data_IF_426993275627
#
_entry.id   IF_426993275627
#
_cell.length_a   1.000
_cell.length_b   1.000
_cell.length_c   1.000
_cell.angle_alpha   90.00
_cell.angle_beta   90.00
_cell.angle_gamma   90.00
#
_symmetry.space_group_name_H-M   'P 1'
#
loop_
_entity.id
_entity.type
_entity.pdbx_description
1 polymer ?
#
# COMPACT_ATOMS: atom_id res chain seq x y z
N UNK A 1 -4.54 16.70 -21.58
CA UNK A 1 -3.61 17.93 -21.29
C UNK A 1 -1.90 17.99 -21.12
N UNK A 2 -1.52 18.70 -21.14
CA UNK A 2 -0.12 18.91 -21.23
C UNK A 2 0.28 19.02 -19.56
N UNK A 3 1.43 18.68 -18.95
CA UNK A 3 1.88 18.80 -17.82
C UNK A 3 2.32 20.22 -17.36
N UNK A 4 1.89 20.18 -15.98
CA UNK A 4 2.09 21.76 -15.56
C UNK A 4 3.42 21.72 -15.31
N UNK A 5 4.14 22.23 -15.64
CA UNK A 5 5.91 23.02 -15.35
C UNK A 5 5.75 23.28 -14.12
N UNK A 6 5.93 22.45 -12.80
CA UNK A 6 6.11 23.11 -11.70
C UNK A 6 7.42 23.64 -11.87
N UNK A 7 7.33 24.60 -11.45
CA UNK A 7 9.09 25.81 -11.40
C UNK A 7 9.64 25.36 -9.83
N UNK A 8 10.24 24.21 -10.35
CA UNK A 8 11.21 23.94 -8.81
C UNK A 8 11.99 25.08 -8.55
N UNK A 9 11.46 26.06 -7.35
CA UNK A 9 12.18 26.53 -7.00
C UNK A 9 13.05 25.77 -5.95
N UNK A 10 14.14 25.02 -6.63
CA UNK A 10 14.78 23.83 -5.57
C UNK A 10 16.14 25.03 -5.12
N UNK A 11 16.29 24.88 -3.84
CA UNK A 11 18.08 25.31 -3.47
C UNK A 11 18.91 24.71 -4.32
N UNK A 12 19.46 25.63 -5.23
CA UNK A 12 20.68 24.62 -6.00
C UNK A 12 21.89 24.85 -4.61
N UNK A 13 22.55 23.33 -5.41
CA UNK A 13 23.87 22.93 -4.14
C UNK A 13 25.04 24.38 -4.47
N UNK A 14 24.73 25.30 -5.38
CA UNK A 14 25.44 26.57 -4.75
C UNK A 14 25.14 27.21 -3.94
N UNK A 15 23.80 27.54 -3.98
CA UNK A 15 23.07 27.90 -2.76
C UNK A 15 22.72 27.81 -1.34
N UNK A 16 23.05 26.43 -1.09
CA UNK A 16 23.45 25.96 0.24
C UNK A 16 25.24 25.81 0.51
N UNK A 17 25.77 26.06 -0.39
CA UNK A 17 27.19 26.51 0.22
C UNK A 17 27.27 27.65 0.62
N UNK A 18 26.90 29.19 -0.34
CA UNK A 18 26.74 30.37 0.35
C UNK A 18 26.16 30.41 1.34
N UNK A 19 25.18 29.81 1.72
CA UNK A 19 24.33 29.95 3.08
C UNK A 19 25.10 29.26 4.17
N UNK A 20 25.47 28.31 3.79
CA UNK A 20 26.52 27.52 4.95
C UNK A 20 27.74 28.21 4.94
N UNK A 21 28.44 29.07 4.39
CA UNK A 21 29.46 29.66 4.59
C UNK A 21 29.44 30.80 5.17
N UNK A 22 28.37 31.85 4.76
CA UNK A 22 27.73 33.07 5.49
C UNK A 22 27.11 32.51 7.30
N UNK A 23 27.10 31.33 7.22
CA UNK A 23 26.67 31.26 8.70
C UNK A 23 28.00 30.49 9.53
N UNK A 24 28.62 30.02 9.18
CA UNK A 24 30.40 29.90 9.56
C UNK A 24 30.87 31.12 9.87
N UNK A 25 30.88 31.71 9.03
CA UNK A 25 31.43 33.34 9.18
C UNK A 25 30.42 34.05 9.91
N UNK A 26 29.15 34.04 10.25
CA UNK A 26 28.49 34.90 11.79
C UNK A 26 29.25 33.67 12.68
N UNK A 27 29.51 32.35 13.11
CA UNK A 27 29.44 31.79 14.10
C UNK A 27 30.95 32.41 14.35
N UNK A 28 31.78 32.34 13.24
CA UNK A 28 33.47 32.68 13.52
C UNK A 28 33.67 34.38 14.26
N UNK A 29 32.56 34.95 14.17
CA UNK A 29 32.33 36.40 14.63
C UNK A 29 32.03 36.04 16.07
N UNK A 30 31.00 35.25 15.97
CA UNK A 30 30.10 34.84 17.59
C UNK A 30 30.92 34.46 18.36
N UNK A 31 32.03 33.65 17.86
CA UNK A 31 32.99 33.17 18.70
C UNK A 31 34.29 34.34 19.26
N UNK A 32 34.54 34.77 18.38
CA UNK A 32 35.31 36.11 18.36
C UNK A 32 35.18 36.79 19.77
N UNK A 33 33.56 37.05 19.09
CA UNK A 33 33.02 37.98 20.13
C UNK A 33 33.02 37.48 22.01
N UNK A 34 33.09 35.71 21.87
CA UNK A 34 33.01 35.16 23.11
C UNK A 34 34.45 34.71 23.68
N UNK A 35 35.38 35.00 23.03
CA UNK A 35 36.41 35.14 23.56
C UNK A 35 36.76 36.66 24.47
N UNK A 36 36.15 36.60 25.95
CA UNK A 36 36.87 37.09 26.62
C UNK A 36 38.15 36.89 27.08
N UNK A 37 39.03 37.70 27.55
CA UNK A 37 40.52 37.34 27.93
C UNK A 37 40.38 36.50 29.25
N UNK A 38 40.02 35.30 29.00
CA UNK A 38 40.38 34.77 30.27
C UNK A 38 42.00 34.31 30.74
N UNK A 39 42.74 35.14 30.67
CA UNK A 39 44.28 35.15 31.21
C UNK A 39 44.03 35.82 32.31
N UNK A 40 44.34 35.64 33.54
CA UNK A 40 44.21 36.23 34.81
C UNK A 40 45.99 36.61 35.10
N UNK A 41 46.13 37.18 34.12
CA UNK A 41 47.68 37.69 34.61
C UNK A 41 47.75 39.40 33.99
N UNK A 42 48.01 40.55 34.83
CA UNK A 42 48.55 41.82 34.45
C UNK A 42 47.52 43.11 34.60
N UNK A 43 47.31 42.80 36.05
CA UNK A 43 47.20 44.15 36.95
C UNK A 43 46.52 46.08 36.43
N UNK A 44 45.18 45.66 36.61
CA UNK A 44 44.13 46.74 36.50
C UNK A 44 42.92 45.96 36.44
N UNK A 45 42.11 45.33 37.85
CA UNK A 45 41.12 45.15 38.15
C UNK A 45 40.56 46.19 39.28
N UNK A 46 39.08 46.79 39.02
CA UNK A 46 38.31 47.97 39.73
C UNK A 46 38.69 47.71 41.12
N UNK A 47 38.66 48.97 41.90
CA UNK A 47 39.17 49.41 43.25
C UNK A 47 37.74 48.39 43.98
N UNK A 48 38.81 47.94 44.75
CA UNK A 48 37.96 47.41 46.17
C UNK A 48 38.56 48.32 47.39
N UNK A 49 37.74 49.03 47.67
CA UNK A 49 38.08 49.93 48.75
C UNK A 49 37.84 49.06 50.48
N UNK A 50 39.94 49.09 50.52
CA UNK A 50 39.82 48.31 51.91
C UNK A 50 40.41 49.36 52.75
N UNK A 51 39.84 49.37 53.93
CA UNK A 51 39.32 50.45 55.16
C UNK A 51 40.97 50.14 56.01
N UNK A 52 41.47 51.22 57.03
CA UNK A 52 42.89 50.97 56.98
C UNK A 52 42.41 50.74 58.65
N UNK A 53 43.69 49.66 59.12
CA UNK A 53 44.07 49.68 60.45
C UNK A 53 45.44 48.89 60.66
N UNK A 54 46.29 49.73 61.68
CA UNK A 54 47.65 48.85 62.42
C UNK A 54 48.78 48.79 61.91
N UNK A 55 49.38 50.17 62.72
CA UNK A 55 51.11 49.91 62.56
C UNK A 55 51.31 49.11 63.38
N UNK A 56 52.51 48.11 62.13
CA UNK A 56 53.76 48.22 63.37
C UNK A 56 55.21 48.05 62.10
N UNK A 57 56.33 47.98 62.50
CA UNK A 57 57.01 48.10 61.51
C UNK A 57 58.68 46.99 61.67
N UNK A 58 58.69 46.43 60.46
CA UNK A 58 59.62 45.26 60.46
C UNK A 58 60.23 45.08 58.63
N UNK A 59 61.41 45.93 58.26
CA UNK A 59 61.76 45.28 57.12
C UNK A 59 62.52 43.77 57.81
N UNK A 60 63.14 42.65 56.75
CA UNK A 60 63.48 43.14 54.98
C UNK A 60 62.90 41.50 55.02
N UNK A 61 62.82 41.12 53.43
CA UNK A 61 63.95 40.80 52.50
C UNK A 61 63.48 40.67 51.23
N UNK A 62 64.04 40.62 50.44
CA UNK A 62 64.15 39.93 49.21
C UNK A 62 64.20 39.01 48.42
N UNK A 63 63.51 38.25 48.04
CA UNK A 63 63.81 36.87 47.05
C UNK A 63 63.04 37.32 45.70
N UNK A 64 63.79 37.31 44.94
CA UNK A 64 63.34 37.31 43.24
C UNK A 64 63.83 36.70 42.92
N UNK A 65 63.13 35.02 42.73
CA UNK A 65 63.35 34.21 41.55
C UNK A 65 61.81 34.04 40.72
N UNK A 66 62.55 34.56 39.36
CA UNK A 66 61.69 34.72 38.54
C UNK A 66 61.87 33.14 37.29
N UNK A 67 61.49 32.09 37.85
CA UNK A 67 61.10 31.32 37.15
C UNK A 67 60.89 31.36 35.63
N UNK A 68 62.18 31.40 34.92
CA UNK A 68 61.77 31.67 33.26
C UNK A 68 61.97 30.30 32.77
N UNK A 69 60.36 29.93 32.89
CA UNK A 69 59.89 29.04 31.67
C UNK A 69 59.63 29.60 30.93
N UNK A 70 60.36 29.70 29.76
CA UNK A 70 60.74 29.25 27.97
C UNK A 70 59.38 29.37 27.65
N UNK A 71 57.91 29.35 27.76
CA UNK A 71 56.90 28.42 27.29
C UNK A 71 57.15 28.67 25.66
N UNK A 72 57.97 28.00 24.80
CA UNK A 72 57.95 28.03 23.64
C UNK A 72 57.29 27.61 22.73
N UNK A 73 56.39 29.14 22.79
CA UNK A 73 55.32 28.98 21.36
C UNK A 73 55.14 28.31 20.31
N UNK A 74 54.37 27.48 20.20
CA UNK A 74 54.37 26.31 19.22
C UNK A 74 54.30 27.33 18.14
N UNK A 75 54.66 28.27 17.32
CA UNK A 75 54.55 28.63 16.12
C UNK A 75 53.68 27.94 15.19
N UNK A 76 52.03 28.21 15.59
CA UNK A 76 51.02 27.96 14.73
C UNK A 76 51.57 28.19 13.10
N UNK A 77 51.76 27.29 12.44
CA UNK A 77 52.27 27.21 11.21
C UNK A 77 51.05 27.95 10.41
N UNK A 78 51.24 29.27 9.99
CA UNK A 78 50.28 30.17 9.29
C UNK A 78 50.24 29.14 8.03
N UNK A 79 49.26 28.62 7.62
CA UNK A 79 48.32 28.43 6.66
C UNK A 79 49.09 29.17 5.09
N UNK A 80 49.82 28.67 4.26
CA UNK A 80 50.87 28.56 3.89
C UNK A 80 49.94 27.72 2.34
N UNK A 81 48.61 28.35 2.24
CA UNK A 81 47.97 28.04 1.00
C UNK A 81 46.98 29.39 0.38
N UNK A 82 47.54 30.75 0.01
CA UNK A 82 46.75 31.88 0.00
C UNK A 82 47.08 31.59 -1.28
N UNK A 83 46.62 30.60 -2.05
CA UNK A 83 46.44 30.84 -3.59
C UNK A 83 45.13 31.37 -3.99
N UNK A 84 44.20 32.58 -4.56
CA UNK A 84 43.26 32.47 -4.55
C UNK A 84 42.42 33.49 -3.60
N UNK A 85 43.13 34.14 -2.30
CA UNK A 85 42.53 35.33 -1.19
C UNK A 85 41.55 34.45 -0.73
N UNK A 86 40.83 33.57 -0.29
CA UNK A 86 40.12 32.23 0.45
C UNK A 86 40.91 31.23 1.24
N UNK A 87 40.28 31.72 2.68
CA UNK A 87 41.34 30.35 3.44
C UNK A 87 40.81 29.17 3.30
N UNK A 88 41.60 28.60 2.28
CA UNK A 88 41.50 27.25 2.01
C UNK A 88 41.01 26.03 2.94
N UNK A 89 41.31 26.17 3.81
CA UNK A 89 40.76 25.91 5.30
C UNK A 89 39.46 25.60 5.35
N UNK A 90 39.12 26.81 5.32
CA UNK A 90 37.41 27.15 5.96
C UNK A 90 36.73 26.97 4.74
N UNK A 91 37.02 27.00 3.63
CA UNK A 91 36.45 26.32 2.17
C UNK A 91 36.35 24.90 2.36
N UNK A 92 37.28 24.03 2.93
CA UNK A 92 37.13 22.75 2.62
C UNK A 92 36.23 22.23 4.17
N UNK A 93 36.84 23.17 4.97
CA UNK A 93 35.33 22.46 6.00
C UNK A 93 34.19 22.48 6.04
N UNK A 94 33.14 23.65 4.93
CA UNK A 94 32.40 24.05 4.64
C UNK A 94 32.01 22.86 3.60
N UNK A 95 32.71 22.79 2.46
CA UNK A 95 32.64 21.63 1.52
C UNK A 95 32.52 20.30 2.39
N UNK A 96 33.37 20.00 3.37
CA UNK A 96 33.21 18.83 4.10
C UNK A 96 31.84 18.85 4.38
N UNK A 97 30.82 19.90 5.24
CA UNK A 97 29.55 20.01 5.83
C UNK A 97 28.61 19.56 4.86
N UNK A 98 28.47 20.45 4.05
CA UNK A 98 27.93 19.93 2.79
C UNK A 98 27.66 18.57 2.20
N UNK A 99 28.96 18.34 1.69
CA UNK A 99 28.92 17.14 1.72
C UNK A 99 28.21 15.67 2.06
N UNK A 100 28.24 16.08 3.57
CA UNK A 100 28.02 15.27 4.88
C UNK A 100 26.90 15.35 4.59
N UNK A 101 25.70 16.54 4.56
CA UNK A 101 24.40 16.62 4.37
C UNK A 101 23.98 15.99 3.39
N UNK A 102 24.39 16.31 2.35
CA UNK A 102 24.23 15.76 1.13
C UNK A 102 24.01 14.11 1.01
N UNK A 103 25.27 13.98 1.64
CA UNK A 103 25.45 11.83 2.17
C UNK A 103 24.16 11.37 2.61
N UNK A 104 23.96 12.13 3.76
CA UNK A 104 23.38 12.41 4.95
C UNK A 104 21.81 12.03 4.08
N UNK A 105 21.67 13.04 3.66
CA UNK A 105 20.22 12.62 2.83
C UNK A 105 20.38 11.79 1.84
N UNK A 106 21.01 11.71 1.02
CA UNK A 106 20.56 10.60 0.03
C UNK A 106 20.80 8.77 0.56
N UNK A 107 21.47 9.08 1.55
CA UNK A 107 21.36 7.66 2.94
C UNK A 107 19.88 7.16 3.18
N UNK A 108 19.37 8.50 3.50
CA UNK A 108 17.81 8.54 3.89
C UNK A 108 17.00 8.65 2.78
N UNK A 109 17.22 8.89 1.58
CA UNK A 109 16.31 8.35 0.66
C UNK A 109 16.49 7.15 -0.12
N UNK A 110 17.56 6.70 0.27
CA UNK A 110 17.97 5.35 -0.11
C UNK A 110 17.61 4.38 0.50
N UNK A 111 17.37 4.77 2.22
CA UNK A 111 16.94 3.83 2.95
C UNK A 111 15.27 3.67 2.90
N UNK A 112 14.68 4.99 2.90
CA UNK A 112 12.93 4.86 2.40
C UNK A 112 13.04 4.11 0.86
N UNK A 113 13.74 4.56 0.01
CA UNK A 113 13.70 3.83 -1.23
C UNK A 113 13.61 2.17 -1.07
N UNK A 114 14.93 1.67 0.02
CA UNK A 114 14.64 0.35 0.35
C UNK A 114 13.31 -0.39 0.81
N UNK A 115 12.84 0.56 1.67
CA UNK A 115 12.03 0.11 2.64
C UNK A 115 10.54 0.43 1.79
N UNK A 116 10.17 1.13 1.26
CA UNK A 116 8.84 1.44 0.25
C UNK A 116 9.14 0.05 -0.39
N UNK A 117 8.07 -1.02 -0.36
CA UNK A 117 7.72 -2.40 -1.03
C UNK A 117 7.75 -1.94 -2.33
N UNK A 118 7.99 -1.87 -3.44
CA UNK A 118 7.92 -2.07 -4.90
C UNK A 118 6.64 -1.96 -5.17
N UNK A 119 5.94 -1.37 -6.23
CA UNK A 119 4.08 -1.27 -6.02
C UNK A 119 3.96 -2.71 -7.05
N UNK A 120 3.09 -3.60 -6.44
CA UNK A 120 2.85 -5.22 -6.87
C UNK A 120 1.76 -4.39 -7.67
N UNK A 121 1.20 -3.64 -8.11
CA UNK A 121 0.08 -2.87 -8.90
C UNK A 121 -1.31 -3.44 -8.07
N UNK A 122 -1.37 -4.06 -7.14
CA UNK A 122 -2.61 -4.50 -6.26
C UNK A 122 -2.93 -3.37 -4.95
N UNK A 123 -2.27 -2.65 -4.97
CA UNK A 123 -2.69 -1.27 -3.77
C UNK A 123 -3.88 -0.81 -4.04
N UNK A 124 -4.62 -0.94 -5.13
CA UNK A 124 -6.22 -0.35 -5.22
C UNK A 124 -6.97 -1.58 -5.36
N UNK A 125 -6.81 -2.93 -5.14
CA UNK A 125 -7.26 -4.13 -5.49
C UNK A 125 -8.77 -3.86 -4.22
N UNK A 126 -9.97 -3.93 -4.29
CA UNK A 126 -10.49 -3.63 -3.79
C UNK A 126 -10.90 -5.47 -2.90
N UNK A 127 -10.99 -5.03 -1.39
CA UNK A 127 -11.54 -6.46 -0.72
C UNK A 127 -12.81 -7.24 -0.75
N UNK A 128 -12.44 -8.50 -1.15
CA UNK A 128 -13.62 -9.39 -1.74
C UNK A 128 -14.62 -9.29 -0.89
N UNK A 129 -16.01 -9.25 -1.45
CA UNK A 129 -17.08 -9.08 -0.91
C UNK A 129 -17.72 -7.54 -0.09
N UNK A 130 -16.31 -6.82 0.62
CA UNK A 130 -16.74 -6.00 1.22
C UNK A 130 -16.70 -4.69 0.51
N UNK A 131 -16.07 -4.37 -0.53
CA UNK A 131 -16.36 -3.75 -1.46
C UNK A 131 -17.37 -3.09 -2.34
N UNK A 132 -18.63 -4.10 -2.35
CA UNK A 132 -19.64 -4.05 -3.27
C UNK A 132 -20.64 -3.38 -2.41
N UNK A 133 -21.21 -2.44 -3.31
CA UNK A 133 -22.49 -1.83 -2.45
C UNK A 133 -23.47 -2.80 -2.14
N UNK A 134 -24.72 -2.30 -0.95
CA UNK A 134 -25.86 -2.88 -0.77
C UNK A 134 -25.50 -3.87 0.30
N UNK A 135 -24.54 -4.25 1.02
CA UNK A 135 -24.39 -5.42 1.87
C UNK A 135 -25.54 -5.08 2.88
N UNK A 136 -26.12 -3.80 3.53
CA UNK A 136 -26.57 -3.98 4.96
C UNK A 136 -27.68 -3.32 4.36
N UNK A 137 -28.22 -3.87 2.93
CA UNK A 137 -29.76 -3.83 2.35
C UNK A 137 -31.05 -4.59 3.48
N UNK A 138 -32.02 -3.94 3.80
CA UNK A 138 -32.90 -4.31 4.68
C UNK A 138 -33.62 -5.34 4.09
N UNK A 139 -33.84 -5.70 3.13
CA UNK A 139 -35.01 -6.52 2.12
C UNK A 139 -34.46 -7.67 1.59
N UNK A 140 -34.98 -8.66 2.29
CA UNK A 140 -34.17 -10.00 1.86
C UNK A 140 -35.28 -10.83 0.67
N UNK A 141 -35.32 -11.67 -0.17
CA UNK A 141 -35.60 -12.24 -1.05
C UNK A 141 -36.46 -13.45 -0.70
N UNK A 142 -37.86 -13.46 -0.64
CA UNK A 142 -38.59 -14.46 -0.04
C UNK A 142 -38.09 -14.12 1.16
N UNK A 143 -38.05 -13.22 2.46
CA UNK A 143 -37.47 -12.96 3.60
C UNK A 143 -36.87 -14.00 3.77
N UNK A 144 -35.67 -14.63 3.43
CA UNK A 144 -34.95 -15.33 3.91
C UNK A 144 -33.26 -15.21 3.57
N UNK A 145 -32.64 -15.07 4.72
CA UNK A 145 -31.49 -14.32 4.65
C UNK A 145 -30.35 -16.02 3.62
N UNK A 146 -30.84 -16.94 3.39
CA UNK A 146 -30.30 -18.61 2.76
C UNK A 146 -31.44 -19.13 2.24
N UNK A 147 -31.31 -19.04 0.74
CA UNK A 147 -31.89 -19.75 -0.15
C UNK A 147 -31.35 -21.12 -0.85
N UNK A 148 -31.75 -21.99 -0.79
CA UNK A 148 -30.81 -23.45 -1.54
C UNK A 148 -31.46 -23.68 -2.29
N UNK A 149 -30.87 -24.01 -3.05
CA UNK A 149 -31.00 -24.89 -4.66
C UNK A 149 -30.59 -25.74 -4.87
N UNK A 150 -31.11 -27.20 -5.30
CA UNK A 150 -30.37 -28.26 -6.05
C UNK A 150 -30.79 -28.48 -7.30
N UNK A 151 -29.67 -28.43 -7.82
CA UNK A 151 -29.49 -28.33 -9.37
C UNK A 151 -29.20 -29.95 -9.81
N UNK A 152 -29.41 -30.30 -10.53
CA UNK A 152 -28.99 -31.80 -11.46
C UNK A 152 -28.29 -31.35 -12.01
N UNK A 153 -26.96 -32.47 -12.39
CA UNK A 153 -25.74 -32.42 -13.33
C UNK A 153 -26.61 -33.09 -14.56
N UNK A 154 -26.52 -32.44 -15.45
CA UNK A 154 -26.78 -33.31 -16.84
C UNK A 154 -25.78 -35.06 -16.83
N UNK A 155 -25.60 -35.67 -17.97
CA UNK A 155 -25.25 -36.75 -18.13
C UNK A 155 -24.07 -36.31 -18.84
N UNK A 156 -23.81 -35.87 -19.24
CA UNK A 156 -22.10 -35.41 -20.11
C UNK A 156 -21.34 -34.30 -18.92
N UNK A 157 -21.89 -34.27 -17.62
CA UNK A 157 -21.44 -33.79 -16.41
C UNK A 157 -20.95 -31.85 -16.98
N UNK A 158 -21.90 -31.38 -17.74
CA UNK A 158 -21.76 -30.14 -18.16
C UNK A 158 -22.98 -29.16 -17.47
N UNK A 159 -22.25 -28.18 -16.44
CA UNK A 159 -22.74 -27.37 -15.89
C UNK A 159 -22.70 -25.70 -16.17
N UNK A 160 -23.80 -24.97 -16.44
CA UNK A 160 -24.01 -23.53 -16.80
C UNK A 160 -24.63 -22.67 -15.36
N UNK A 161 -23.82 -21.56 -15.29
CA UNK A 161 -24.13 -20.83 -14.18
C UNK A 161 -24.54 -19.60 -14.80
N UNK A 162 -25.44 -18.91 -15.24
CA UNK A 162 -25.29 -17.36 -16.09
C UNK A 162 -26.33 -16.27 -14.62
N UNK A 163 -25.99 -15.20 -14.90
CA UNK A 163 -26.29 -14.24 -14.02
C UNK A 163 -26.31 -13.23 -14.98
N UNK A 164 -27.73 -12.25 -14.54
CA UNK A 164 -27.88 -11.34 -15.58
C UNK A 164 -28.72 -10.47 -14.67
N UNK A 165 -28.50 -9.37 -15.33
CA UNK A 165 -29.35 -7.83 -14.83
C UNK A 165 -28.28 -6.75 -14.00
N UNK A 166 -28.89 -5.95 -13.32
CA UNK A 166 -27.91 -4.77 -12.31
C UNK A 166 -27.77 -4.96 -10.77
N UNK A 167 -28.55 -6.33 -10.46
CA UNK A 167 -27.31 -6.47 -9.08
C UNK A 167 -26.05 -7.19 -9.12
N UNK A 168 -25.25 -6.27 -7.86
CA UNK A 168 -23.69 -6.42 -7.81
C UNK A 168 -23.82 -7.93 -7.03
N UNK A 169 -22.63 -8.75 -7.08
CA UNK A 169 -22.79 -9.46 -5.97
C UNK A 169 -21.28 -10.45 -5.99
N UNK A 170 -21.65 -11.86 -5.65
CA UNK A 170 -20.54 -12.52 -4.97
C UNK A 170 -20.77 -13.78 -5.42
N UNK A 171 -19.73 -14.49 -6.07
CA UNK A 171 -20.15 -16.02 -6.38
C UNK A 171 -18.55 -16.67 -5.50
N UNK A 172 -19.06 -17.28 -4.68
CA UNK A 172 -17.91 -18.79 -4.53
C UNK A 172 -18.14 -19.91 -4.81
N UNK A 173 -17.36 -20.51 -5.59
CA UNK A 173 -17.27 -21.54 -5.97
C UNK A 173 -16.43 -22.66 -5.08
N UNK A 174 -17.38 -23.56 -4.09
CA UNK A 174 -16.62 -24.66 -3.54
C UNK A 174 -16.59 -26.17 -3.54
N UNK A 175 -16.13 -26.96 -2.92
CA UNK A 175 -15.79 -28.33 -3.16
C UNK A 175 -17.74 -28.68 -2.79
N UNK A 176 -18.70 -29.37 -3.32
CA UNK A 176 -19.18 -30.16 -3.30
C UNK A 176 -19.33 -31.80 -2.75
N UNK A 177 -20.02 -32.60 -1.52
CA UNK A 177 -19.88 -33.68 -1.14
C UNK A 177 -19.86 -34.75 -2.63
N UNK A 178 -18.84 -35.57 -1.83
CA UNK A 178 -18.25 -37.20 -2.47
C UNK A 178 -19.32 -37.56 -2.92
N UNK A 179 -20.51 -37.97 -2.67
CA UNK A 179 -21.64 -38.61 -2.66
C UNK A 179 -23.21 -37.47 -3.21
N UNK A 180 -22.55 -36.12 -3.67
CA UNK A 180 -23.47 -35.39 -4.14
C UNK A 180 -23.31 -35.50 -5.86
N UNK A 181 -24.97 -35.59 -6.63
CA UNK A 181 -24.66 -35.46 -7.60
C UNK A 181 -25.49 -34.31 -8.21
N UNK A 182 -25.99 -33.09 -7.38
CA UNK A 182 -26.66 -32.65 -7.90
C UNK A 182 -26.12 -31.21 -7.37
N UNK A 183 -25.54 -30.07 -7.64
CA UNK A 183 -24.92 -28.95 -7.38
C UNK A 183 -26.24 -28.30 -6.57
N UNK A 184 -25.71 -27.61 -5.01
CA UNK A 184 -26.08 -26.84 -4.18
C UNK A 184 -25.46 -25.42 -4.45
N UNK A 185 -26.78 -25.08 -4.29
CA UNK A 185 -26.35 -23.19 -4.37
C UNK A 185 -26.97 -23.18 -3.03
N UNK A 186 -26.14 -21.76 -2.53
CA UNK A 186 -26.79 -21.34 -1.27
C UNK A 186 -26.77 -19.70 -1.71
N UNK A 187 -27.49 -19.00 -1.71
CA UNK A 187 -27.96 -17.92 -2.17
C UNK A 187 -28.98 -16.86 -1.37
N UNK A 188 -28.23 -15.37 -1.23
CA UNK A 188 -28.70 -14.68 -0.36
C UNK A 188 -28.80 -13.29 -1.61
N UNK A 189 -30.16 -12.74 -1.64
CA UNK A 189 -30.39 -11.52 -2.23
C UNK A 189 -30.95 -10.82 -1.80
N UNK A 190 -30.38 -9.11 -2.02
CA UNK A 190 -30.70 -8.47 -0.55
C UNK A 190 -31.15 -7.11 -1.49
N UNK A 191 -32.01 -6.08 -0.97
CA UNK A 191 -32.36 -4.54 -1.75
C UNK A 191 -32.50 -3.85 -0.99
N UNK A 192 -32.42 -2.57 -1.10
CA UNK A 192 -32.59 -1.47 -0.43
C UNK A 192 -34.51 -0.86 -0.87
N UNK A 193 -34.69 -1.63 -2.39
CA UNK A 193 -35.93 -1.53 -2.40
C UNK A 193 -36.63 -2.70 -2.80
N UNK A 194 -37.94 -3.31 -1.80
CA UNK A 194 -38.74 -4.43 -1.74
C UNK A 194 -39.30 -4.81 -2.64
N UNK A 195 -40.13 -3.06 -3.56
CA UNK A 195 -41.14 -3.87 -5.18
C UNK A 195 -39.70 -4.19 -6.36
N UNK A 196 -38.52 -4.48 -5.85
CA UNK A 196 -37.58 -5.11 -6.95
C UNK A 196 -37.50 -6.44 -6.55
N UNK A 197 -37.92 -7.03 -5.42
CA UNK A 197 -37.88 -8.63 -5.18
C UNK A 197 -38.92 -9.23 -5.97
N UNK A 198 -40.08 -8.90 -6.18
CA UNK A 198 -41.18 -9.39 -6.76
C UNK A 198 -40.42 -9.82 -8.22
N UNK A 199 -39.42 -8.95 -8.81
CA UNK A 199 -38.89 -8.67 -10.80
C UNK A 199 -37.72 -9.52 -10.05
N UNK A 200 -37.35 -10.38 -9.32
CA UNK A 200 -36.23 -11.67 -9.36
C UNK A 200 -36.75 -12.51 -9.95
N UNK A 201 -36.12 -13.37 -10.83
CA UNK A 201 -36.25 -14.55 -11.43
C UNK A 201 -34.78 -15.27 -11.22
N UNK A 202 -35.23 -16.72 -10.58
CA UNK A 202 -34.00 -17.91 -10.40
C UNK A 202 -35.05 -18.84 -11.43
N UNK A 203 -34.05 -19.45 -12.51
CA UNK A 203 -34.68 -20.85 -13.25
C UNK A 203 -33.24 -21.66 -13.23
N UNK A 204 -33.78 -22.73 -12.70
CA UNK A 204 -33.38 -23.70 -13.38
C UNK A 204 -33.97 -25.09 -13.44
N UNK A 205 -33.95 -26.51 -14.18
CA UNK A 205 -34.58 -27.37 -14.26
C UNK A 205 -34.99 -28.37 -12.99
N UNK A 206 -35.70 -28.55 -12.63
CA UNK A 206 -36.49 -29.45 -11.85
C UNK A 206 -36.52 -31.09 -11.75
N UNK A 207 -36.13 -32.02 -10.95
CA UNK A 207 -35.86 -33.05 -11.58
C UNK A 207 -37.00 -33.78 -11.74
N UNK A 208 -38.07 -32.63 -12.08
CA UNK A 208 -39.52 -33.25 -12.52
C UNK A 208 -40.09 -32.76 -14.22
N UNK A 209 -38.93 -31.95 -15.06
CA UNK A 209 -39.01 -31.59 -16.32
C UNK A 209 -38.40 -32.18 -17.44
N UNK A 210 -38.47 -33.50 -16.96
CA UNK A 210 -38.11 -34.65 -17.97
C UNK A 210 -36.57 -34.44 -18.42
N UNK A 211 -36.43 -35.67 -19.18
CA UNK A 211 -34.60 -36.14 -20.01
C UNK A 211 -34.72 -35.54 -20.81
N UNK A 212 -33.09 -34.76 -20.79
CA UNK A 212 -32.48 -33.94 -21.25
C UNK A 212 -32.80 -32.09 -21.57
N UNK A 213 -32.92 -31.44 -20.25
CA UNK A 213 -33.38 -30.38 -20.29
C UNK A 213 -31.40 -29.86 -19.68
N UNK A 214 -30.59 -29.01 -20.12
CA UNK A 214 -28.59 -28.84 -20.08
C UNK A 214 -29.38 -28.25 -19.04
N UNK A 215 -28.58 -28.71 -17.76
CA UNK A 215 -27.75 -28.56 -16.47
C UNK A 215 -27.56 -26.82 -16.60
N UNK A 216 -28.88 -26.08 -16.26
CA UNK A 216 -28.12 -24.96 -16.38
C UNK A 216 -29.17 -24.16 -14.92
N UNK A 217 -28.20 -23.21 -14.42
CA UNK A 217 -28.71 -22.07 -13.42
C UNK A 217 -28.99 -20.73 -13.65
N UNK A 218 -29.79 -20.46 -13.81
CA UNK A 218 -29.86 -18.77 -14.34
C UNK A 218 -30.80 -18.00 -13.20
N UNK A 219 -30.08 -16.83 -12.55
CA UNK A 219 -29.89 -15.66 -11.53
C UNK A 219 -30.09 -14.41 -12.90
N UNK A 220 -31.79 -13.79 -12.80
CA UNK A 220 -32.20 -12.60 -13.54
C UNK A 220 -32.66 -11.78 -12.59
N UNK A 221 -31.72 -10.49 -12.08
CA UNK A 221 -31.96 -9.48 -11.53
C UNK A 221 -33.11 -8.43 -12.45
N UNK A 222 -33.53 -7.28 -12.16
CA UNK A 222 -34.35 -6.53 -12.62
C UNK A 222 -33.40 -4.93 -13.30
N UNK A 223 -33.35 -4.28 -14.06
CA UNK A 223 -32.57 -3.32 -14.67
C UNK A 223 -33.58 -2.15 -13.63
N UNK A 224 -32.67 -1.04 -12.62
CA UNK A 224 -33.21 -0.12 -11.89
C UNK A 224 -32.41 1.09 -11.92
N UNK A 225 -32.56 2.04 -11.21
CA UNK A 225 -31.94 3.40 -11.40
C UNK A 225 -30.88 2.98 -10.58
N UNK A 226 -30.42 4.97 -10.42
CA UNK A 226 -29.22 4.41 -9.17
C UNK A 226 -29.61 5.16 -7.71
N UNK A 227 -30.81 4.95 -7.48
CA UNK A 227 -31.39 5.09 -6.02
C UNK A 227 -31.73 4.18 -5.21
N UNK A 228 -31.67 2.97 -6.12
CA UNK A 228 -31.77 1.44 -6.09
C UNK A 228 -30.39 0.88 -5.97
N UNK A 229 -30.71 -0.52 -5.49
CA UNK A 229 -29.17 -1.13 -4.84
C UNK A 229 -29.82 -2.63 -4.59
N UNK A 230 -29.27 -3.41 -5.18
CA UNK A 230 -29.01 -4.90 -5.27
C UNK A 230 -27.97 -5.30 -4.91
N UNK A 231 -27.97 -6.41 -4.40
CA UNK A 231 -26.85 -7.48 -4.54
C UNK A 231 -27.30 -8.95 -3.94
N UNK A 232 -26.31 -9.90 -4.33
CA UNK A 232 -26.78 -11.25 -4.30
C UNK A 232 -25.42 -11.36 -3.90
N UNK A 233 -25.58 -12.98 -3.11
CA UNK A 233 -24.39 -13.38 -2.89
C UNK A 233 -24.39 -14.82 -2.59
N UNK A 234 -23.85 -15.32 -3.85
CA UNK A 234 -23.65 -16.88 -4.18
C UNK A 234 -22.57 -17.92 -3.77
N UNK A 235 -23.20 -19.22 -3.12
CA UNK A 235 -22.31 -20.08 -2.75
C UNK A 235 -22.82 -21.14 -3.54
N UNK A 236 -22.03 -21.61 -4.78
CA UNK A 236 -21.99 -22.91 -5.30
C UNK A 236 -21.12 -24.01 -4.57
N UNK A 237 -21.93 -25.36 -4.47
CA UNK A 237 -21.08 -26.40 -4.64
C UNK A 237 -20.92 -27.56 -4.95
N UNK A 238 -20.24 -27.46 -5.93
CA UNK A 238 -19.55 -28.21 -7.18
C UNK A 238 -19.51 -29.87 -7.08
N UNK A 239 -20.37 -30.73 -7.56
CA UNK A 239 -20.17 -32.15 -7.23
C UNK A 239 -18.55 -32.79 -8.40
N UNK A 240 -18.35 -33.70 -7.65
CA UNK A 240 -17.25 -34.41 -8.51
C UNK A 240 -17.80 -35.16 -9.67
N UNK A 241 -19.21 -34.91 -10.17
CA UNK A 241 -20.20 -35.46 -11.22
C UNK A 241 -19.68 -34.30 -12.90
N UNK A 242 -19.20 -32.97 -12.10
CA UNK A 242 -19.12 -31.95 -12.91
C UNK A 242 -18.06 -32.06 -13.69
N UNK A 243 -17.65 -32.17 -14.58
CA UNK A 243 -16.56 -31.99 -16.09
C UNK A 243 -16.60 -30.95 -16.24
N UNK A 244 -17.34 -30.11 -16.89
CA UNK A 244 -17.43 -28.83 -17.71
C UNK A 244 -17.79 -27.99 -16.82
N UNK A 245 -18.06 -26.47 -16.11
CA UNK A 245 -18.23 -25.64 -15.62
C UNK A 245 -18.01 -24.26 -16.37
N UNK A 246 -18.95 -23.48 -16.90
CA UNK A 246 -19.29 -22.44 -17.43
C UNK A 246 -19.72 -21.65 -16.67
N UNK A 247 -19.55 -20.58 -16.06
CA UNK A 247 -20.03 -19.51 -15.34
C UNK A 247 -19.81 -18.06 -16.19
N UNK A 248 -21.38 -17.49 -16.20
CA UNK A 248 -21.39 -16.34 -17.10
C UNK A 248 -21.94 -15.53 -16.28
N UNK A 249 -21.65 -13.81 -16.15
CA UNK A 249 -21.76 -13.17 -15.17
C UNK A 249 -21.58 -11.75 -16.26
N UNK A 250 -23.07 -11.41 -16.62
CA UNK A 250 -23.09 -10.47 -17.12
C UNK A 250 -23.87 -8.75 -16.22
N UNK A 251 -23.39 -9.13 -14.83
CA UNK A 251 -23.05 -8.29 -14.08
C UNK A 251 -22.09 -8.17 -13.24
N UNK A 252 -21.65 -7.01 -12.25
CA UNK A 252 -20.33 -6.88 -11.35
C UNK A 252 -20.24 -7.58 -10.36
N UNK A 253 -19.59 -8.84 -10.49
CA UNK A 253 -19.30 -9.91 -10.06
C UNK A 253 -17.93 -10.17 -9.48
N UNK A 254 -17.81 -10.75 -8.23
CA UNK A 254 -16.20 -11.13 -7.42
C UNK A 254 -16.18 -12.48 -7.69
N UNK A 255 -15.95 -13.10 -8.17
CA UNK A 255 -16.15 -14.70 -8.52
C UNK A 255 -14.60 -15.14 -7.68
N UNK A 256 -14.88 -16.04 -6.34
CA UNK A 256 -13.41 -16.49 -5.81
C UNK A 256 -13.66 -18.03 -5.72
N UNK A 257 -12.50 -18.62 -6.16
CA UNK A 257 -12.72 -19.96 -5.34
C UNK A 257 -12.39 -20.17 -3.78
N UNK A 258 -13.07 -21.13 -3.03
CA UNK A 258 -12.87 -21.93 -2.06
C UNK A 258 -11.58 -21.82 -1.80
N UNK A 259 -11.04 -21.59 -0.34
CA UNK A 259 -9.59 -22.23 0.22
C UNK A 259 -9.08 -23.69 0.00
N UNK A 260 -10.20 -24.35 0.39
CA UNK A 260 -10.02 -26.22 0.73
C UNK A 260 -10.98 -26.75 -0.34
N UNK A 261 -11.20 -25.77 -1.39
CA UNK A 261 -12.02 -26.49 -2.71
C UNK A 261 -10.17 -27.35 -3.21
N UNK A 262 -10.61 -28.82 -3.70
CA UNK A 262 -9.91 -29.42 -4.45
C UNK A 262 -11.08 -30.25 -5.71
N UNK A 263 -10.93 -29.12 -6.97
CA UNK A 263 -11.88 -29.49 -8.03
C UNK A 263 -11.15 -29.70 -9.12
N UNK A 264 -11.31 -31.01 -10.12
CA UNK A 264 -11.06 -31.30 -10.98
C UNK A 264 -12.21 -31.44 -12.38
N UNK A 265 -11.78 -31.00 -12.69
CA UNK A 265 -12.77 -30.39 -14.26
C UNK A 265 -11.90 -30.42 -15.28
N UNK A 266 -12.21 -30.71 -16.41
CA UNK A 266 -12.19 -31.22 -18.12
C UNK A 266 -12.08 -29.79 -18.11
N UNK A 267 -13.32 -28.77 -18.39
CA UNK A 267 -13.19 -27.72 -18.69
C UNK A 267 -13.64 -26.72 -17.95
N UNK A 268 -12.75 -25.43 -17.10
CA UNK A 268 -13.51 -24.05 -17.10
C UNK A 268 -13.60 -23.27 -17.61
N UNK A 269 -14.57 -22.74 -17.35
CA UNK A 269 -14.78 -20.76 -18.49
C UNK A 269 -15.74 -19.89 -17.34
N UNK A 270 -15.12 -19.05 -17.75
CA UNK A 270 -15.47 -17.92 -16.36
C UNK A 270 -15.56 -16.75 -17.27
N UNK A 271 -16.77 -15.95 -17.78
CA UNK A 271 -16.72 -14.98 -18.50
C UNK A 271 -17.54 -13.62 -17.41
N UNK A 272 -17.14 -13.00 -17.19
CA UNK A 272 -17.52 -11.54 -16.42
C UNK A 272 -17.50 -10.36 -17.00
N UNK A 273 -18.62 -10.14 -18.03
CA UNK A 273 -18.77 -8.70 -19.22
C UNK A 273 -19.25 -8.08 -18.02
N UNK A 274 -19.21 -7.45 -17.26
CA UNK A 274 -19.48 -5.90 -16.52
C UNK A 274 -18.26 -5.30 -16.65
N UNK A 275 -18.89 -3.34 -17.04
CA UNK A 275 -18.14 -2.48 -17.30
C UNK A 275 -17.44 -2.01 -16.03
N UNK A 276 -17.25 -2.69 -15.25
CA UNK A 276 -16.91 -2.04 -13.97
C UNK A 276 -15.56 -2.82 -13.08
N UNK A 277 -14.83 -2.05 -12.30
CA UNK A 277 -13.66 -1.84 -11.73
C UNK A 277 -13.57 -3.01 -10.74
N UNK A 278 -14.64 -2.92 -10.12
CA UNK A 278 -14.87 -3.83 -8.88
C UNK A 278 -15.11 -5.25 -8.87
N UNK A 279 -15.23 -5.77 -10.72
CA UNK A 279 -15.21 -6.98 -10.95
C UNK A 279 -14.24 -7.70 -10.87
N UNK A 280 -14.28 -8.89 -10.29
CA UNK A 280 -12.67 -9.78 -9.86
C UNK A 280 -12.82 -11.30 -10.44
N UNK A 281 -11.61 -11.60 -10.47
CA UNK A 281 -11.77 -13.08 -10.52
C UNK A 281 -10.70 -13.51 -9.60
N UNK A 282 -10.82 -14.39 -8.49
CA UNK A 282 -9.95 -14.72 -7.56
C UNK A 282 -9.53 -16.48 -7.89
N UNK A 283 -9.21 -16.99 -8.74
CA UNK A 283 -8.10 -18.08 -8.92
C UNK A 283 -7.83 -18.75 -7.70
N UNK A 284 -7.87 -20.15 -7.61
CA UNK A 284 -6.96 -20.85 -6.47
C UNK A 284 -6.25 -21.97 -6.77
N UNK A 285 -5.12 -22.05 -6.36
CA UNK A 285 -4.71 -23.79 -6.53
C UNK A 285 -5.44 -25.10 -6.28
N UNK A 286 -5.92 -25.06 -5.83
CA UNK A 286 -6.58 -26.07 -5.53
C UNK A 286 -7.94 -26.65 -7.11
N UNK A 287 -7.99 -25.64 -7.61
CA UNK A 287 -8.96 -25.65 -8.99
C UNK A 287 -8.15 -26.46 -10.19
N UNK A 288 -7.67 -27.66 -10.90
CA UNK A 288 -7.45 -28.05 -11.79
C UNK A 288 -8.56 -28.41 -12.63
N UNK A 289 -7.64 -27.80 -14.11
CA UNK A 289 -8.77 -27.75 -15.38
C UNK A 289 -7.85 -27.98 -16.51
N UNK A 290 -8.38 -29.20 -17.24
CA UNK A 290 -7.74 -29.52 -18.24
C UNK A 290 -7.91 -28.07 -19.88
N UNK A 291 -9.32 -27.86 -19.50
CA UNK A 291 -9.25 -26.39 -20.15
C UNK A 291 -9.42 -25.24 -19.99
N UNK A 292 -8.78 -24.28 -19.34
CA UNK A 292 -9.43 -23.01 -18.54
C UNK A 292 -9.65 -21.69 -19.81
N UNK A 293 -10.34 -21.07 -19.31
CA UNK A 293 -10.94 -19.58 -20.34
C UNK A 293 -11.31 -18.64 -18.60
N UNK A 294 -10.58 -17.44 -18.72
CA UNK A 294 -11.03 -16.57 -18.17
C UNK A 294 -11.15 -15.55 -18.80
N UNK A 295 -12.13 -14.94 -19.18
CA UNK A 295 -12.45 -14.00 -19.82
C UNK A 295 -13.18 -12.67 -18.45
N UNK A 296 -12.69 -11.61 -18.77
CA UNK A 296 -12.83 -10.46 -17.52
C UNK A 296 -12.95 -9.30 -18.58
N UNK A 297 -13.76 -8.46 -18.55
CA UNK A 297 -14.02 -7.16 -19.51
C UNK A 297 -12.96 -5.97 -18.48
N UNK A 298 -13.55 -5.62 -17.44
CA UNK A 298 -12.87 -4.71 -16.50
C UNK A 298 -12.89 -5.72 -15.25
N UNK A 299 -11.90 -4.89 -14.50
CA UNK A 299 -11.78 -5.65 -13.02
C UNK A 299 -10.36 -6.63 -12.72
N UNK A 300 -10.43 -7.02 -11.82
CA UNK A 300 -8.84 -7.74 -11.14
C UNK A 300 -9.19 -9.26 -11.68
N UNK A 301 -7.92 -9.66 -12.36
CA UNK A 301 -7.03 -11.07 -12.02
C UNK A 301 -6.37 -11.64 -11.08
N UNK A 302 -6.38 -11.55 -10.41
CA UNK A 302 -5.23 -12.21 -9.41
C UNK A 302 -5.55 -13.52 -8.61
N UNK A 303 -4.67 -13.86 -8.53
CA UNK A 303 -4.81 -15.77 -8.29
C UNK A 303 -3.33 -16.64 -9.00
N UNK A 304 -3.65 -17.90 -8.41
CA UNK A 304 -2.92 -18.93 -8.89
C UNK A 304 -3.42 -19.95 -9.60
N UNK A 305 -3.47 -19.93 -10.64
CA UNK A 305 -4.08 -20.73 -11.69
C UNK A 305 -3.29 -22.02 -12.24
N UNK A 306 -4.09 -23.72 -12.04
CA UNK A 306 -3.05 -25.13 -12.61
C UNK A 306 -3.40 -25.59 -13.63
N UNK A 307 -2.75 -25.17 -14.51
CA UNK A 307 -3.35 -25.61 -15.80
C UNK A 307 -2.42 -26.46 -16.43
N UNK A 308 -3.44 -27.80 -17.14
CA UNK A 308 -2.83 -28.91 -17.74
C UNK A 308 -2.60 -28.67 -18.72
N UNK A 309 -3.50 -28.87 -19.60
CA UNK A 309 -3.18 -28.52 -21.24
C UNK A 309 -3.81 -27.25 -21.89
N UNK A 310 -4.18 -26.26 -22.00
CA UNK A 310 -5.09 -25.59 -22.34
C UNK A 310 -5.40 -24.07 -21.89
N UNK A 311 -4.58 -23.02 -21.87
CA UNK A 311 -5.74 -21.51 -20.88
C UNK A 311 -6.23 -20.62 -22.07
N UNK A 312 -6.39 -19.63 -21.22
CA UNK A 312 -6.81 -18.41 -22.24
C UNK A 312 -7.36 -17.63 -21.08
N UNK A 313 -6.85 -16.22 -21.23
CA UNK A 313 -7.12 -15.38 -20.29
C UNK A 313 -7.14 -14.10 -20.97
#
# INVERSE_FOLDING_TARGET
MPPAQRRSTGLTFWGMVVGVMAALKLKEKWDDYRQVPSEPDGETGPLALHSPSGEHPGLPMLDTDIPATSARRTRKRSDCCMCCGLRCGLFWKAFGIVCALFFGWQLIQFIIWMVKPTPTGLENMPEFSKSLPCANAPHLYQGSEKITYSVPVDSEGQHTIDIRGKAVGTLVIAQGDYEASDLTYQMTVRTNNQALLDLVSVQYPSKDDGESIASKMELSTPLFGTESCMRYDMTVYVPYTVRELNVQARTTTQIKFDDESNLDLDSLKIRVTALDDTSMILPHRGVHASALTLDLQRGWLVGDVTIENEANL
#
